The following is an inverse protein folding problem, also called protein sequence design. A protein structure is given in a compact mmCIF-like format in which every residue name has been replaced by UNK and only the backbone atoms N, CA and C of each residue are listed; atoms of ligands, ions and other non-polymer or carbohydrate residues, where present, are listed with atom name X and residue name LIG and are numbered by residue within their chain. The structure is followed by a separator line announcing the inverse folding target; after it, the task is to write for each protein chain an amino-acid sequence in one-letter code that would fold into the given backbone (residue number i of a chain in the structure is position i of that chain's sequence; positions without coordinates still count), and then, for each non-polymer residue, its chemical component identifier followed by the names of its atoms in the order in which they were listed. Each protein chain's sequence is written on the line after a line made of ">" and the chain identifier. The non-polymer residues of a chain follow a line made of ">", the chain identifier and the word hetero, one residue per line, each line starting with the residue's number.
data_IF_962843148699
#
_entry.id   IF_962843148699
#
_cell.length_a   1.000
_cell.length_b   1.000
_cell.length_c   1.000
_cell.angle_alpha   90.00
_cell.angle_beta   90.00
_cell.angle_gamma   90.00
#
_symmetry.space_group_name_H-M   'P 1'
#
loop_
_entity.id
_entity.type
_entity.pdbx_description
1 polymer ?
#
# COMPACT_ATOMS: atom_id res chain seq x y z
N UNK A 1 -47.59 -24.74 1.95
CA UNK A 1 -46.07 -25.49 2.15
C UNK A 1 -45.44 -24.49 1.17
N UNK A 2 -45.48 -23.05 1.00
CA UNK A 2 -44.83 -22.20 -0.37
C UNK A 2 -43.91 -21.56 0.23
N UNK A 3 -43.61 -21.30 1.51
CA UNK A 3 -42.62 -20.26 2.61
C UNK A 3 -41.33 -21.15 1.94
N UNK A 4 -41.68 -21.76 2.08
CA UNK A 4 -39.53 -22.97 2.94
C UNK A 4 -39.01 -23.17 1.16
N UNK A 5 -39.28 -23.06 0.06
CA UNK A 5 -38.96 -22.83 -1.47
C UNK A 5 -37.87 -21.99 -1.88
N UNK A 6 -38.29 -20.82 -0.68
CA UNK A 6 -37.66 -19.02 -1.47
C UNK A 6 -35.98 -19.04 -0.72
N UNK A 7 -36.03 -19.65 0.62
CA UNK A 7 -34.61 -19.50 1.44
C UNK A 7 -33.05 -20.96 0.62
N UNK A 8 -34.39 -21.95 0.20
CA UNK A 8 -33.22 -22.63 -0.38
C UNK A 8 -32.03 -22.47 -1.70
N UNK A 9 -32.86 -21.64 -2.47
CA UNK A 9 -32.20 -20.60 -3.39
C UNK A 9 -31.38 -20.32 -3.26
N UNK A 10 -31.26 -19.47 -1.96
CA UNK A 10 -29.63 -18.80 -1.61
C UNK A 10 -28.97 -19.19 -0.72
N UNK A 11 -29.02 -20.15 -0.11
CA UNK A 11 -27.80 -21.43 0.08
C UNK A 11 -27.37 -22.18 -0.62
N UNK A 12 -28.07 -21.98 -2.28
CA UNK A 12 -27.58 -22.81 -3.09
C UNK A 12 -26.15 -21.86 -4.21
N UNK A 13 -26.53 -20.36 -4.12
CA UNK A 13 -25.90 -19.78 -4.42
C UNK A 13 -24.71 -19.21 -4.09
N UNK A 14 -24.79 -18.87 -2.42
CA UNK A 14 -23.89 -18.87 -1.61
C UNK A 14 -22.73 -20.06 -1.49
N UNK A 15 -22.78 -21.59 -1.49
CA UNK A 15 -22.36 -21.94 -1.63
C UNK A 15 -21.28 -22.37 -2.87
N UNK A 16 -21.87 -21.99 -4.15
CA UNK A 16 -21.29 -21.77 -5.43
C UNK A 16 -20.37 -20.89 -5.49
N UNK A 17 -21.09 -20.00 -4.72
CA UNK A 17 -19.20 -18.69 -4.76
C UNK A 17 -18.53 -19.18 -3.85
N UNK A 18 -18.28 -20.00 -3.00
CA UNK A 18 -16.88 -20.51 -1.89
C UNK A 18 -16.11 -21.88 -2.73
N UNK A 19 -16.42 -22.18 -3.74
CA UNK A 19 -15.80 -23.29 -4.49
C UNK A 19 -14.88 -22.73 -5.72
N UNK A 20 -14.91 -21.26 -5.95
CA UNK A 20 -13.88 -20.76 -7.11
C UNK A 20 -12.80 -20.06 -6.57
N UNK A 21 -12.69 -19.73 -5.35
CA UNK A 21 -11.55 -19.13 -4.61
C UNK A 21 -10.17 -20.26 -3.99
N UNK A 22 -10.32 -21.73 -4.42
CA UNK A 22 -9.22 -22.44 -4.11
C UNK A 22 -8.27 -23.22 -5.34
N UNK A 23 -7.75 -22.59 -5.98
CA UNK A 23 -5.96 -23.01 -6.10
C UNK A 23 -5.43 -22.03 -6.82
N UNK A 24 -4.58 -21.57 -6.29
CA UNK A 24 -3.08 -21.12 -6.97
C UNK A 24 -1.88 -21.16 -5.92
N UNK A 25 -1.75 -22.38 -5.42
CA UNK A 25 -0.87 -22.90 -4.50
C UNK A 25 0.50 -22.18 -5.67
N UNK A 26 0.98 -21.40 -5.59
CA UNK A 26 1.81 -20.47 -5.75
C UNK A 26 3.40 -21.15 -5.34
N UNK A 27 3.71 -22.17 -6.05
CA UNK A 27 5.04 -22.71 -5.69
C UNK A 27 6.36 -21.99 -6.56
N UNK A 28 5.90 -20.83 -5.93
CA UNK A 28 7.21 -19.83 -6.41
C UNK A 28 8.60 -19.93 -5.90
N UNK A 29 9.66 -19.96 -6.22
CA UNK A 29 11.11 -20.01 -5.20
C UNK A 29 10.93 -18.88 -4.13
N UNK A 30 11.50 -19.43 -3.26
CA UNK A 30 12.00 -18.10 -2.39
C UNK A 30 11.85 -16.87 -2.82
N UNK A 31 11.10 -15.78 -3.01
CA UNK A 31 10.98 -14.52 -3.37
C UNK A 31 12.89 -13.83 -2.44
N UNK A 32 12.97 -13.60 -3.63
CA UNK A 32 14.37 -12.73 -3.44
C UNK A 32 14.18 -11.58 -2.45
N UNK A 33 15.11 -11.54 -1.46
CA UNK A 33 15.17 -10.57 -0.48
C UNK A 33 15.33 -9.54 -1.07
N UNK A 34 14.67 -8.33 -0.91
CA UNK A 34 14.57 -7.40 -1.80
C UNK A 34 16.05 -6.47 -1.32
N UNK A 35 16.54 -5.70 -1.63
CA UNK A 35 17.55 -4.53 -1.13
C UNK A 35 16.98 -3.69 -0.53
N UNK A 36 17.44 -2.89 0.75
CA UNK A 36 16.64 -1.68 1.30
C UNK A 36 17.60 -0.38 1.17
N UNK A 37 17.77 0.08 0.34
CA UNK A 37 18.13 1.86 0.43
C UNK A 37 17.69 2.04 1.52
N UNK A 38 18.08 3.09 2.21
CA UNK A 38 17.82 4.11 3.28
C UNK A 38 18.73 5.60 2.78
N UNK A 39 17.63 6.62 2.18
CA UNK A 39 17.95 7.47 2.13
C UNK A 39 17.89 8.73 3.43
N UNK A 40 18.24 9.74 3.67
CA UNK A 40 18.04 10.19 4.88
C UNK A 40 18.60 11.83 4.52
N UNK A 41 17.87 12.88 4.77
CA UNK A 41 18.79 14.28 4.17
C UNK A 41 18.24 15.05 5.72
N UNK A 42 19.28 15.83 6.03
CA UNK A 42 19.35 16.62 7.14
C UNK A 42 18.40 18.12 6.96
N UNK A 43 18.05 18.38 8.18
CA UNK A 43 16.83 20.16 7.93
C UNK A 43 16.10 20.13 7.03
N UNK A 44 15.51 18.97 6.71
CA UNK A 44 14.44 18.69 5.53
C UNK A 44 13.14 19.11 6.05
N UNK A 45 12.42 19.99 5.23
CA UNK A 45 11.11 19.96 5.83
C UNK A 45 10.08 19.41 4.56
N UNK A 46 8.73 19.60 4.35
CA UNK A 46 8.18 18.82 3.46
C UNK A 46 7.34 20.56 2.21
N UNK A 47 8.52 20.88 2.11
CA UNK A 47 8.96 22.30 0.81
C UNK A 47 9.55 21.37 -0.27
N UNK A 48 8.84 20.51 -0.73
CA UNK A 48 9.22 19.59 -2.54
C UNK A 48 8.17 19.40 -2.91
N UNK A 49 8.42 19.49 -3.93
CA UNK A 49 6.94 19.16 -5.35
C UNK A 49 6.20 18.14 -5.41
N UNK A 50 6.94 16.89 -4.78
CA UNK A 50 6.00 15.98 -4.51
C UNK A 50 4.76 16.15 -2.68
N UNK A 51 5.01 17.16 -2.24
CA UNK A 51 4.44 17.50 -1.38
C UNK A 51 3.39 18.69 -2.03
N UNK A 52 3.72 19.37 -3.00
CA UNK A 52 2.49 20.32 -3.67
C UNK A 52 3.22 21.71 -3.41
N UNK A 53 4.42 21.93 -3.20
CA UNK A 53 5.56 22.91 -3.01
C UNK A 53 5.86 23.20 -4.38
N UNK A 54 5.33 24.73 -5.08
CA UNK A 54 5.05 24.91 -6.65
C UNK A 54 6.54 25.48 -6.54
N UNK A 55 7.35 25.81 -5.79
CA UNK A 55 8.85 26.47 -6.14
C UNK A 55 9.47 25.72 -6.02
N UNK A 56 9.62 24.37 -5.02
CA UNK A 56 10.51 22.99 -5.65
C UNK A 56 10.39 22.43 -6.67
N UNK A 57 11.97 22.71 -7.19
CA UNK A 57 12.80 21.98 -8.14
C UNK A 57 13.42 20.70 -7.89
N UNK A 58 12.69 19.48 -7.69
CA UNK A 58 12.78 18.46 -7.36
C UNK A 58 12.42 16.97 -7.78
N UNK A 59 12.95 17.19 -8.96
CA UNK A 59 11.92 16.23 -10.37
C UNK A 59 12.47 14.34 -9.89
N UNK A 60 14.20 14.28 -9.46
CA UNK A 60 14.20 13.34 -8.65
C UNK A 60 13.33 12.41 -7.60
N UNK A 61 13.18 13.43 -6.67
CA UNK A 61 11.98 13.23 -5.39
C UNK A 61 10.52 12.97 -6.07
N UNK A 62 10.29 13.98 -6.79
CA UNK A 62 8.96 13.36 -7.77
C UNK A 62 8.57 12.37 -7.81
N UNK A 63 9.71 12.02 -8.62
CA UNK A 63 9.31 10.30 -9.70
C UNK A 63 9.91 9.44 -8.47
N UNK A 64 10.73 9.13 -7.55
CA UNK A 64 10.34 8.39 -6.21
C UNK A 64 9.17 8.27 -5.76
N UNK A 65 8.69 9.79 -5.41
CA UNK A 65 6.96 9.47 -5.23
C UNK A 65 5.97 9.19 -5.73
N UNK A 66 5.82 9.44 -7.09
CA UNK A 66 5.15 9.12 -7.77
C UNK A 66 5.15 6.94 -8.25
N UNK A 67 6.19 6.86 -8.06
CA UNK A 67 6.02 5.15 -7.82
C UNK A 67 6.20 4.75 -6.48
N UNK A 68 5.94 5.37 -5.59
CA UNK A 68 5.37 4.49 -4.08
C UNK A 68 4.73 5.25 -3.25
N UNK A 69 4.57 5.31 -1.91
CA UNK A 69 3.88 6.05 -1.26
C UNK A 69 4.32 7.20 -0.53
N UNK A 70 3.68 8.63 -0.49
CA UNK A 70 3.88 9.68 0.23
C UNK A 70 3.43 9.31 1.68
N UNK A 71 4.01 9.39 3.21
CA UNK A 71 3.17 9.81 3.99
C UNK A 71 2.96 11.11 4.58
N UNK A 72 1.86 12.16 4.77
CA UNK A 72 1.37 13.12 4.73
C UNK A 72 1.39 13.73 6.26
N UNK A 73 1.74 12.87 7.13
CA UNK A 73 1.35 13.08 8.73
C UNK A 73 2.76 12.30 9.05
N UNK A 74 4.03 12.60 9.09
CA UNK A 74 5.10 11.88 9.60
C UNK A 74 5.82 13.45 10.04
N UNK A 75 6.66 13.25 11.69
CA UNK A 75 7.16 13.59 12.55
C UNK A 75 8.37 12.95 13.46
N UNK A 76 9.73 13.57 13.51
CA UNK A 76 10.63 13.29 14.46
C UNK A 76 9.72 13.60 15.87
N UNK A 77 10.05 12.70 16.47
CA UNK A 77 9.98 12.59 17.76
C UNK A 77 10.90 13.73 18.66
N UNK A 78 12.08 13.92 18.45
CA UNK A 78 13.27 14.93 18.79
C UNK A 78 13.75 15.40 17.62
N UNK A 79 13.18 16.79 17.46
CA UNK A 79 13.58 17.17 15.93
C UNK A 79 15.14 17.71 16.04
N UNK A 80 16.27 17.36 16.52
CA UNK A 80 17.20 17.46 17.02
C UNK A 80 18.29 16.57 15.77
N UNK A 81 19.80 16.59 15.76
CA UNK A 81 20.68 16.16 14.49
C UNK A 81 21.06 14.81 15.65
N UNK A 82 21.26 14.92 16.98
CA UNK A 82 21.72 14.37 17.94
C UNK A 82 20.84 14.34 19.31
N UNK A 83 20.15 13.52 19.51
CA UNK A 83 18.66 13.40 20.24
C UNK A 83 19.49 13.18 21.83
#
# INVERSE_FOLDING_TARGET
>A
MTAMHGINRWIGLLSAFCCVLSVADAGGAPAAKPNILWLTAEDINPHLGCYGDSYAVTPNLNRLAARGMIYLNCWSSAPVCAP
#
